data_IF_770805984707
#
_entry.id   IF_770805984707
#
_cell.length_a   1.000
_cell.length_b   1.000
_cell.length_c   1.000
_cell.angle_alpha   90.00
_cell.angle_beta   90.00
_cell.angle_gamma   90.00
#
_symmetry.space_group_name_H-M   'P 1'
#
loop_
_entity.id
_entity.type
_entity.pdbx_description
1 polymer ?
#
# COMPACT_ATOMS: atom_id res chain seq x y z
N UNK A 1 -6.09 4.32 4.86
CA UNK A 1 -4.95 3.16 5.79
C UNK A 1 -5.71 1.98 6.53
N UNK A 2 -6.40 2.13 7.07
CA UNK A 2 -6.86 0.72 7.52
C UNK A 2 -7.93 -0.39 6.81
N UNK A 3 -8.39 -0.18 6.35
CA UNK A 3 -8.91 -0.73 4.79
C UNK A 3 -7.44 -2.02 4.25
N UNK A 4 -6.84 -0.49 3.72
CA UNK A 4 -5.63 -1.22 2.79
C UNK A 4 -5.05 -2.33 4.00
N UNK A 5 -4.36 -2.16 5.37
CA UNK A 5 -3.58 -2.78 5.76
C UNK A 5 -4.34 -4.45 6.42
N UNK A 6 -5.62 -4.56 6.52
CA UNK A 6 -6.73 -5.37 6.20
C UNK A 6 -6.17 -5.73 5.03
N UNK A 7 -6.60 -5.78 3.87
CA UNK A 7 -6.06 -6.16 2.32
C UNK A 7 -5.49 -6.86 2.43
N UNK A 8 -4.39 -6.15 3.30
CA UNK A 8 -3.07 -6.76 3.09
C UNK A 8 -2.97 -8.14 4.01
N UNK A 9 -3.37 -7.87 5.42
CA UNK A 9 -3.21 -8.78 6.10
C UNK A 9 -4.18 -10.65 5.24
N UNK A 10 -5.07 -10.12 4.52
CA UNK A 10 -5.85 -11.10 4.04
C UNK A 10 -5.03 -11.70 2.64
N UNK A 11 -3.62 -11.25 2.54
CA UNK A 11 -2.90 -11.63 1.14
C UNK A 11 -2.91 -10.67 -0.03
N UNK A 12 -4.04 -9.36 0.04
CA UNK A 12 -3.93 -9.34 -1.01
C UNK A 12 -2.86 -7.47 -1.33
N UNK A 13 -3.22 -7.13 -2.74
CA UNK A 13 -2.70 -6.31 -2.90
C UNK A 13 -2.88 -4.57 -2.61
N UNK A 14 -1.87 -3.42 -2.33
CA UNK A 14 -3.04 -1.88 -1.91
C UNK A 14 -2.60 -1.08 -3.06
N UNK A 15 -3.70 -0.34 -3.00
CA UNK A 15 -3.24 1.12 -4.02
C UNK A 15 -3.27 1.85 -2.85
N UNK A 16 -2.97 3.53 -3.08
CA UNK A 16 -2.52 4.45 -1.86
C UNK A 16 -2.51 5.26 -2.70
N UNK A 17 -3.35 6.68 -3.07
CA UNK A 17 -2.53 8.00 -3.69
C UNK A 17 -4.19 9.20 -3.06
N UNK A 18 -3.24 10.16 -3.39
CA UNK A 18 -4.64 11.17 -3.64
C UNK A 18 -5.48 11.54 -4.22
N UNK A 19 -6.04 10.43 -5.22
CA UNK A 19 -6.94 10.14 -6.23
C UNK A 19 -7.98 9.35 -5.03
N UNK A 20 -7.19 8.44 -4.10
CA UNK A 20 -8.08 7.62 -3.04
C UNK A 20 -8.97 8.75 -1.56
N UNK A 21 -8.04 9.23 -1.32
CA UNK A 21 -7.78 10.52 -0.43
C UNK A 21 -7.19 11.24 -0.01
N UNK A 22 -7.04 12.69 0.61
CA UNK A 22 -6.10 13.71 0.41
C UNK A 22 -6.27 14.10 1.73
N UNK A 23 -6.59 12.96 3.10
CA UNK A 23 -6.21 13.22 4.90
C UNK A 23 -5.79 12.00 5.16
N UNK A 24 -5.02 12.22 5.96
CA UNK A 24 -4.39 10.85 7.27
C UNK A 24 -5.61 10.15 7.85
N UNK A 25 -5.51 9.43 8.40
CA UNK A 25 -6.40 8.61 9.13
C UNK A 25 -6.95 9.50 10.45
N UNK A 26 -6.23 10.60 10.98
CA UNK A 26 -6.63 11.31 11.96
C UNK A 26 -7.63 12.33 11.44
N UNK A 27 -7.40 12.50 9.95
CA UNK A 27 -8.17 13.36 9.39
C UNK A 27 -7.67 14.61 9.06
N UNK A 28 -6.04 14.74 9.44
CA UNK A 28 -5.02 15.65 8.86
C UNK A 28 -5.17 15.71 7.83
N UNK A 29 -5.01 16.81 6.59
CA UNK A 29 -3.81 16.52 4.96
C UNK A 29 -2.44 16.06 5.11
N UNK A 30 -2.98 15.37 4.33
CA UNK A 30 -1.57 14.92 3.80
C UNK A 30 -0.73 15.41 3.29
N UNK A 31 0.65 15.23 3.46
CA UNK A 31 2.12 16.51 2.56
C UNK A 31 1.86 16.14 1.45
N UNK A 32 1.73 15.08 1.05
CA UNK A 32 2.09 13.94 -0.57
C UNK A 32 2.33 12.53 -0.75
N UNK A 33 1.88 12.46 -1.66
CA UNK A 33 1.80 10.52 -1.94
C UNK A 33 2.64 9.91 -1.28
N UNK A 34 4.35 10.49 -0.94
CA UNK A 34 5.27 9.56 -0.49
C UNK A 34 5.09 9.37 1.23
N UNK A 35 4.87 10.36 2.10
CA UNK A 35 4.42 10.40 3.14
C UNK A 35 2.90 9.19 3.06
N UNK A 36 2.16 9.02 2.37
CA UNK A 36 1.18 8.01 2.26
C UNK A 36 1.74 6.74 2.16
N UNK A 37 2.46 6.18 1.27
CA UNK A 37 3.00 5.10 1.23
C UNK A 37 3.85 5.06 1.94
N UNK A 38 5.03 5.77 2.51
CA UNK A 38 5.25 5.36 3.72
C UNK A 38 4.72 4.90 4.71
N UNK A 39 4.06 5.43 5.29
CA UNK A 39 1.99 5.11 6.15
C UNK A 39 2.24 3.73 5.81
N UNK A 40 1.72 3.10 4.64
CA UNK A 40 1.78 2.23 4.34
C UNK A 40 2.51 1.03 4.29
N UNK A 41 3.80 1.50 3.67
CA UNK A 41 5.02 0.48 4.18
C UNK A 41 5.53 0.42 5.52
N UNK A 42 5.36 1.14 6.48
CA UNK A 42 5.54 0.73 7.86
C UNK A 42 4.31 -0.24 8.26
N UNK A 43 3.41 -0.22 8.11
CA UNK A 43 2.02 -0.65 7.96
C UNK A 43 2.28 -2.52 7.71
N UNK A 44 2.98 -2.66 7.06
CA UNK A 44 3.28 -3.92 6.16
C UNK A 44 4.56 -4.13 6.98
N UNK A 45 5.19 -3.59 7.51
CA UNK A 45 6.64 -4.16 7.86
C UNK A 45 6.40 -4.70 9.59
N UNK A 46 5.28 -3.83 10.12
CA UNK A 46 4.64 -4.77 11.45
C UNK A 46 3.77 -5.65 11.29
N UNK A 47 3.80 -6.27 9.96
CA UNK A 47 3.20 -8.05 9.55
C UNK A 47 3.89 -8.73 9.00
N UNK A 48 5.47 -8.45 8.74
CA UNK A 48 6.48 -8.77 8.13
C UNK A 48 6.16 -8.61 6.80
N UNK A 49 5.93 -8.15 6.38
CA UNK A 49 5.23 -7.64 4.89
C UNK A 49 6.13 -6.68 4.47
N UNK A 50 6.59 -6.54 3.04
CA UNK A 50 7.07 -5.66 2.08
C UNK A 50 6.41 -5.04 0.92
N UNK A 51 6.52 -4.09 0.26
CA UNK A 51 6.02 -3.99 -1.06
C UNK A 51 7.32 -4.45 -1.84
N UNK A 52 6.87 -5.39 -3.32
CA UNK A 52 7.59 -5.71 -4.37
C UNK A 52 8.49 -4.79 -4.86
N UNK A 53 9.26 -4.63 -5.14
CA UNK A 53 9.84 -4.36 -6.42
C UNK A 53 9.39 -4.08 -7.56
N UNK A 54 9.73 -2.90 -8.67
CA UNK A 54 9.07 -3.20 -9.98
C UNK A 54 9.33 -4.43 -10.79
N UNK A 55 10.32 -5.35 -10.62
CA UNK A 55 11.08 -6.36 -11.19
C UNK A 55 9.78 -7.46 -10.72
N UNK A 56 9.99 -8.01 -9.49
CA UNK A 56 9.16 -8.83 -8.84
C UNK A 56 7.45 -8.12 -8.97
N UNK A 57 7.40 -6.94 -9.11
CA UNK A 57 5.50 -6.67 -9.39
C UNK A 57 5.34 -7.32 -10.60
N UNK A 58 6.13 -6.96 -11.67
CA UNK A 58 5.72 -7.54 -13.13
C UNK A 58 5.76 -8.56 -13.28
N UNK A 59 7.14 -9.88 -12.77
CA UNK A 59 6.84 -11.35 -12.59
C UNK A 59 5.54 -11.46 -12.23
N UNK A 60 4.79 -11.13 -10.77
CA UNK A 60 3.84 -11.35 -10.56
C UNK A 60 2.31 -10.94 -11.48
N UNK A 61 2.52 -9.76 -11.96
CA UNK A 61 1.41 -9.57 -13.02
C UNK A 61 1.62 -10.88 -14.09
N UNK A 62 2.30 -10.71 -14.32
CA UNK A 62 2.59 -11.25 -15.47
C UNK A 62 2.26 -12.73 -15.31
N UNK A 63 2.28 -13.68 -14.11
CA UNK A 63 2.33 -14.80 -13.41
C UNK A 63 0.36 -14.68 -13.43
N UNK A 64 -0.09 -13.69 -13.07
CA UNK A 64 -1.33 -13.55 -12.87
C UNK A 64 -2.46 -13.48 -14.29
N UNK A 65 -1.53 -13.10 -15.41
CA UNK A 65 -2.38 -13.03 -16.60
C UNK A 65 -2.46 -14.43 -17.58
N UNK A 66 -2.01 -15.36 -17.23
CA UNK A 66 -2.11 -16.98 -17.86
C UNK A 66 -2.88 -17.93 -16.88
#
# INVERSE_FOLDING_TARGET
>A
TACLLAAAAMGGHVRVGFENSLVNGDGSPARDNAQRVATIVEGLGLMGRRPADPGETRALLAAAAR
#
